data_IF_278755055600
#
_entry.id   IF_278755055600
#
_cell.length_a   1.000
_cell.length_b   1.000
_cell.length_c   1.000
_cell.angle_alpha   90.00
_cell.angle_beta   90.00
_cell.angle_gamma   90.00
#
_symmetry.space_group_name_H-M   'P 1'
#
loop_
_entity.id
_entity.type
_entity.pdbx_description
1 polymer ?
#
# COMPACT_ATOMS: atom_id res chain seq x y z
N UNK A 1 -12.72 4.44 -6.55
CA UNK A 1 -11.15 4.31 -6.96
C UNK A 1 -10.37 5.32 -6.63
N UNK A 2 -9.11 5.31 -5.81
CA UNK A 2 -8.33 6.29 -5.34
C UNK A 2 -7.04 6.11 -5.67
N UNK A 3 -6.50 6.59 -6.75
CA UNK A 3 -5.71 6.71 -7.26
C UNK A 3 -4.28 8.03 -6.85
N UNK A 4 -2.87 7.56 -6.88
CA UNK A 4 -2.15 9.11 -6.91
C UNK A 4 -0.79 8.60 -7.98
N UNK A 5 -0.50 9.76 -8.95
CA UNK A 5 0.45 9.78 -9.48
C UNK A 5 1.88 10.71 -9.01
N UNK A 6 2.92 10.38 -8.66
CA UNK A 6 4.09 11.00 -8.82
C UNK A 6 5.65 10.57 -9.62
N UNK A 7 6.70 11.37 -9.84
CA UNK A 7 7.42 11.29 -10.39
C UNK A 7 8.78 11.33 -9.34
N UNK A 8 9.61 10.40 -9.95
CA UNK A 8 10.69 10.01 -8.65
C UNK A 8 11.92 10.72 -9.91
N UNK A 9 12.64 10.88 -9.52
CA UNK A 9 14.21 11.36 -10.02
C UNK A 9 14.90 9.84 -9.31
N UNK A 10 15.20 8.82 -10.39
CA UNK A 10 16.14 8.33 -9.90
C UNK A 10 17.43 7.88 -10.89
N UNK A 11 18.93 8.13 -10.44
CA UNK A 11 19.82 8.30 -11.36
C UNK A 11 19.76 9.26 -12.30
N UNK A 12 18.98 10.26 -12.57
CA UNK A 12 18.65 11.04 -13.16
C UNK A 12 18.41 11.37 -14.16
N UNK A 13 17.42 10.40 -14.33
CA UNK A 13 16.10 9.85 -14.86
C UNK A 13 14.65 9.96 -13.84
N UNK A 14 13.92 10.67 -14.90
CA UNK A 14 12.30 11.18 -13.70
C UNK A 14 11.53 9.70 -14.45
N UNK A 15 11.07 8.98 -13.50
CA UNK A 15 10.74 7.90 -13.55
C UNK A 15 8.97 8.22 -13.27
N UNK A 16 8.14 7.86 -13.65
CA UNK A 16 6.46 8.34 -13.58
C UNK A 16 6.22 7.42 -12.67
N UNK A 17 5.39 7.36 -11.40
CA UNK A 17 4.63 6.31 -11.05
C UNK A 17 3.42 6.46 -10.68
N UNK A 18 2.46 5.70 -10.78
CA UNK A 18 0.79 5.46 -10.66
C UNK A 18 0.76 4.17 -9.24
N UNK A 19 0.31 4.53 -8.46
CA UNK A 19 -0.35 4.03 -7.29
C UNK A 19 -1.75 3.84 -7.57
N UNK A 20 -2.46 2.74 -7.37
CA UNK A 20 -3.99 2.75 -7.00
C UNK A 20 -3.93 1.59 -6.28
N UNK A 21 -4.54 2.44 -5.20
CA UNK A 21 -5.45 1.39 -4.28
C UNK A 21 -6.25 0.61 -4.89
N UNK A 22 -6.41 -0.76 -4.72
CA UNK A 22 -7.43 -1.97 -4.17
C UNK A 22 -9.14 -1.44 -4.10
N UNK A 23 -9.93 -1.78 -4.62
CA UNK A 23 -11.40 -1.27 -3.68
C UNK A 23 -11.52 -2.77 -3.06
N UNK A 24 -11.50 -2.22 -1.61
CA UNK A 24 -12.25 -3.26 -0.69
C UNK A 24 -11.26 -4.16 -0.28
N UNK A 25 -10.36 -3.96 -0.92
CA UNK A 25 -8.29 -5.10 -0.66
C UNK A 25 -7.92 -4.04 0.06
N UNK A 26 -6.66 -4.65 0.62
CA UNK A 26 -5.39 -4.06 1.83
C UNK A 26 -4.46 -4.01 0.34
N UNK A 27 -5.21 -3.98 -0.94
CA UNK A 27 -3.46 -4.48 -2.17
C UNK A 27 -3.79 -3.05 -2.36
N UNK A 28 -2.70 -2.55 -3.16
CA UNK A 28 -1.77 -1.58 -4.00
C UNK A 28 -1.65 -1.98 -5.32
N UNK A 29 -1.57 -1.31 -6.50
CA UNK A 29 -0.85 -1.77 -7.57
C UNK A 29 0.71 -0.09 -7.97
N UNK A 30 1.44 -0.26 -7.75
CA UNK A 30 2.76 0.42 -8.73
C UNK A 30 2.67 0.11 -10.24
N UNK A 31 2.58 0.79 -10.59
CA UNK A 31 2.19 1.29 -12.28
C UNK A 31 3.47 1.88 -12.65
N UNK A 32 4.55 1.52 -13.10
CA UNK A 32 5.75 2.11 -14.08
C UNK A 32 5.70 1.45 -15.16
N UNK A 33 5.52 2.76 -16.28
CA UNK A 33 5.68 2.55 -17.56
C UNK A 33 4.39 1.37 -17.74
N UNK A 34 4.67 0.52 -18.18
CA UNK A 34 3.73 -0.87 -18.69
C UNK A 34 3.56 -1.90 -17.16
N UNK A 35 4.94 -2.22 -16.54
CA UNK A 35 4.81 -2.84 -15.50
C UNK A 35 3.86 -2.38 -14.37
N UNK A 36 3.33 -3.89 -13.83
CA UNK A 36 2.19 -3.54 -12.65
C UNK A 36 3.29 -4.18 -11.57
N UNK A 37 3.74 -3.78 -10.68
CA UNK A 37 4.16 -4.67 -9.43
C UNK A 37 2.67 -4.47 -8.06
N UNK A 38 2.53 -5.75 -7.78
CA UNK A 38 1.05 -5.78 -6.62
C UNK A 38 1.97 -5.43 -5.08
N UNK A 39 1.31 -4.48 -4.28
CA UNK A 39 1.44 -4.64 -2.89
C UNK A 39 0.68 -5.41 -2.41
N UNK A 40 1.01 -5.87 -1.05
CA UNK A 40 -0.12 -6.01 0.24
C UNK A 40 0.01 -5.18 1.67
N UNK A 41 -0.64 -5.67 2.81
CA UNK A 41 -0.42 -4.72 3.78
C UNK A 41 -0.60 -6.34 4.38
N UNK A 42 0.15 -6.63 4.90
CA UNK A 42 0.30 -7.84 6.09
C UNK A 42 -0.21 -7.75 6.69
N UNK A 43 -1.63 -8.85 7.30
CA UNK A 43 -2.45 -8.80 8.49
C UNK A 43 -1.45 -8.80 10.12
N UNK A 44 -0.18 -9.51 9.92
CA UNK A 44 0.76 -10.01 11.16
C UNK A 44 1.69 -8.27 11.73
N UNK A 45 2.21 -8.02 10.49
CA UNK A 45 3.30 -6.98 10.52
C UNK A 45 2.53 -5.38 10.34
N UNK A 46 1.44 -5.36 9.90
CA UNK A 46 0.88 -4.37 8.92
C UNK A 46 1.90 -3.48 8.55
N UNK A 47 2.96 -4.29 7.56
CA UNK A 47 3.63 -3.54 6.67
C UNK A 47 3.51 -3.74 5.62
N UNK A 48 3.75 -3.13 4.39
CA UNK A 48 3.59 -3.44 2.78
C UNK A 48 4.37 -4.25 2.82
N UNK A 49 4.03 -5.35 2.14
CA UNK A 49 5.25 -6.37 1.19
C UNK A 49 4.51 -6.76 0.21
N UNK A 50 5.68 -6.95 -0.93
CA UNK A 50 5.61 -6.98 -2.06
C UNK A 50 4.21 -8.40 -2.41
N UNK A 51 3.61 -8.55 -3.15
CA UNK A 51 2.61 -10.02 -3.51
C UNK A 51 3.07 -10.33 -4.43
N UNK A 52 2.61 -9.38 -6.07
CA UNK A 52 3.29 -10.02 -7.44
C UNK A 52 3.81 -9.17 -8.16
N UNK A 53 4.23 -9.26 -9.45
CA UNK A 53 4.70 -8.68 -10.11
C UNK A 53 6.62 -8.62 -10.25
N UNK A 54 7.11 -7.69 -11.09
CA UNK A 54 8.70 -7.38 -11.15
C UNK A 54 8.50 -6.75 -9.40
N UNK A 55 10.34 -7.21 -9.52
CA UNK A 55 10.20 -6.89 -7.76
C UNK A 55 11.27 -5.46 -8.12
N UNK A 56 10.45 -4.67 -7.07
CA UNK A 56 11.35 -3.14 -7.40
C UNK A 56 12.60 -3.15 -6.37
N UNK A 57 13.21 -2.06 -7.07
CA UNK A 57 14.82 -1.44 -5.85
C UNK A 57 13.87 -0.93 -4.81
N UNK A 58 14.83 -1.04 -3.79
CA UNK A 58 14.72 -1.07 -2.29
C UNK A 58 14.06 0.44 -2.09
N UNK A 59 15.02 1.47 -3.06
CA UNK A 59 14.57 2.89 -2.81
C UNK A 59 13.06 2.97 -3.64
N UNK A 60 12.87 2.58 -4.55
CA UNK A 60 11.27 2.81 -5.12
C UNK A 60 10.21 1.72 -4.39
N UNK A 61 10.64 0.58 -4.07
CA UNK A 61 9.52 0.59 -3.21
C UNK A 61 9.65 1.32 -1.60
N UNK A 62 10.58 1.63 -0.99
CA UNK A 62 10.45 2.48 0.10
C UNK A 62 9.72 3.92 -0.43
N UNK A 63 10.29 5.09 -1.42
CA UNK A 63 8.86 5.68 -1.90
C UNK A 63 7.70 5.40 -1.92
N UNK A 64 7.46 4.47 -2.10
CA UNK A 64 5.97 4.18 -2.82
C UNK A 64 5.98 3.82 -1.45
N UNK A 65 6.10 2.78 -0.61
CA UNK A 65 5.83 2.85 0.82
C UNK A 65 5.89 4.09 1.59
N UNK A 66 6.03 5.07 1.52
CA UNK A 66 6.07 6.23 2.14
C UNK A 66 4.53 6.86 1.55
N UNK A 67 4.85 7.36 0.27
CA UNK A 67 3.27 7.56 -0.66
C UNK A 67 2.25 7.06 0.01
N UNK A 68 2.46 5.80 -0.05
CA UNK A 68 1.05 4.77 0.23
C UNK A 68 0.37 5.04 2.07
N UNK A 69 1.09 5.56 2.84
CA UNK A 69 1.11 5.62 4.02
C UNK A 69 0.54 6.99 4.20
N UNK A 70 1.39 7.97 3.18
CA UNK A 70 0.98 9.36 3.67
C UNK A 70 -0.90 9.83 3.25
N UNK A 71 -0.69 8.93 1.80
CA UNK A 71 -1.74 8.84 0.81
C UNK A 71 -3.32 8.23 1.58
N UNK A 72 -2.87 7.39 2.00
CA UNK A 72 -4.09 6.06 2.07
C UNK A 72 -3.98 5.70 3.78
N UNK A 73 -3.84 6.60 4.65
CA UNK A 73 -3.66 6.55 6.17
C UNK A 73 -4.72 5.37 7.16
N UNK A 74 -5.67 5.41 6.64
CA UNK A 74 -6.98 4.77 6.91
C UNK A 74 -6.93 3.56 6.30
N UNK A 75 -5.41 2.82 5.16
CA UNK A 75 -5.47 1.54 5.16
C UNK A 75 -5.09 0.36 6.21
N UNK A 76 -5.04 0.86 7.21
CA UNK A 76 -4.84 -0.24 8.39
C UNK A 76 -5.45 -1.12 8.57
N UNK A 77 -5.04 -2.51 9.00
CA UNK A 77 -5.89 -3.65 9.08
C UNK A 77 -7.55 -3.14 9.31
N UNK A 78 -8.23 -3.86 8.40
CA UNK A 78 -9.41 -4.56 8.81
C UNK A 78 -9.26 -5.20 10.09
N UNK A 79 -9.42 -5.04 11.39
CA UNK A 79 -9.33 -5.77 12.36
C UNK A 79 -10.70 -7.33 11.50
N UNK A 80 -9.82 -8.15 11.58
CA UNK A 80 -10.78 -9.28 11.34
C UNK A 80 -12.28 -9.42 11.77
N UNK A 81 -13.08 -9.08 11.42
CA UNK A 81 -14.88 -9.45 11.86
C UNK A 81 -14.65 -10.16 11.77
N UNK A 82 -14.59 -11.18 13.35
CA UNK A 82 -14.62 -12.77 13.02
C UNK A 82 -14.08 -12.72 14.63
N UNK A 83 -12.80 -11.92 15.28
CA UNK A 83 -12.28 -12.18 16.52
C UNK A 83 -13.26 -11.51 17.52
N UNK A 84 -14.21 -12.36 18.15
CA UNK A 84 -15.22 -11.10 19.01
C UNK A 84 -14.39 -10.38 19.77
N UNK A 85 -14.92 -8.66 19.55
CA UNK A 85 -14.61 -7.96 20.79
C UNK A 85 -15.62 -8.08 21.68
N UNK A 86 -15.09 -8.95 22.65
CA UNK A 86 -15.86 -8.66 24.23
C UNK A 86 -15.19 -7.41 25.01
N UNK A 87 -15.01 -6.52 24.41
CA UNK A 87 -14.85 -5.17 24.97
C UNK A 87 -15.03 -4.01 24.51
N UNK A 88 -16.44 -3.86 24.81
CA UNK A 88 -17.67 -2.98 24.61
C UNK A 88 -18.58 -3.32 25.70
N UNK A 89 -18.03 -3.45 26.79
CA UNK A 89 -18.48 -3.26 28.12
C UNK A 89 -18.00 -2.32 28.91
N UNK A 90 -18.11 -1.29 28.62
CA UNK A 90 -17.69 0.06 29.84
C UNK A 90 -18.03 1.18 29.12
N UNK A 91 -19.04 1.42 28.96
CA UNK A 91 -19.92 2.90 29.45
C UNK A 91 -20.91 2.75 30.38
N UNK A 92 -21.04 3.26 31.60
CA UNK A 92 -21.83 3.17 33.08
C UNK A 92 -21.55 4.49 33.46
#
# INVERSE_FOLDING_TARGET
>A
MRNITFTLNVDGIPIKIKVRKVPKERRFQAIIDRDITEYAISDVTNELEHYEGPVLSDYLFQRISDVIKQYFPNTKAIQKVGEDDYENYDDY
#
